data_IF_234094247627
#
_entry.id   IF_234094247627
#
_cell.length_a   1.000
_cell.length_b   1.000
_cell.length_c   1.000
_cell.angle_alpha   90.00
_cell.angle_beta   90.00
_cell.angle_gamma   90.00
#
_symmetry.space_group_name_H-M   'P 1'
#
loop_
_entity.id
_entity.type
_entity.pdbx_description
1 polymer ?
#
# COMPACT_ATOMS: atom_id res chain seq x y z
N UNK A 1 -25.52 14.16 -17.18
CA UNK A 1 -24.91 13.62 -15.86
C UNK A 1 -25.99 13.38 -15.00
N UNK A 2 -27.10 14.03 -14.83
CA UNK A 2 -28.36 13.14 -13.80
C UNK A 2 -29.12 12.21 -14.83
N UNK A 3 -29.24 12.22 -15.95
CA UNK A 3 -29.65 11.27 -16.42
C UNK A 3 -28.88 9.68 -16.55
N UNK A 4 -27.57 10.00 -16.33
CA UNK A 4 -26.60 8.61 -15.95
C UNK A 4 -26.80 8.05 -14.83
N UNK A 5 -26.94 8.94 -14.03
CA UNK A 5 -27.05 8.32 -12.65
C UNK A 5 -28.18 7.95 -12.42
N UNK A 6 -29.53 8.47 -12.87
CA UNK A 6 -31.13 8.35 -12.42
C UNK A 6 -31.85 6.79 -13.21
N UNK A 7 -30.58 6.10 -14.38
CA UNK A 7 -30.55 5.21 -15.24
C UNK A 7 -29.76 3.93 -14.06
N UNK A 8 -29.71 4.25 -13.27
CA UNK A 8 -28.67 2.93 -12.58
C UNK A 8 -29.39 1.78 -12.13
N UNK A 9 -29.45 0.67 -12.86
CA UNK A 9 -29.85 -0.55 -11.86
C UNK A 9 -28.89 -2.00 -11.73
N UNK A 10 -29.56 -2.57 -10.35
CA UNK A 10 -28.64 -3.74 -10.54
C UNK A 10 -29.35 -4.63 -10.10
N UNK A 11 -28.80 -5.67 -10.18
CA UNK A 11 -29.80 -7.32 -9.76
C UNK A 11 -28.18 -7.92 -9.36
N UNK A 12 -29.04 -8.99 -8.28
CA UNK A 12 -28.36 -9.97 -7.48
C UNK A 12 -28.43 -11.03 -8.42
N UNK A 13 -27.21 -12.18 -8.90
CA UNK A 13 -26.86 -13.21 -10.04
C UNK A 13 -27.08 -14.21 -8.91
N UNK A 14 -27.96 -14.92 -9.02
CA UNK A 14 -27.98 -16.19 -8.21
C UNK A 14 -28.05 -17.72 -9.26
N UNK A 15 -27.60 -18.22 -9.04
CA UNK A 15 -26.83 -19.43 -10.09
C UNK A 15 -27.09 -18.80 -11.71
N UNK A 16 -26.24 -17.76 -11.94
CA UNK A 16 -25.85 -17.56 -13.32
C UNK A 16 -27.59 -16.20 -13.91
N UNK A 17 -28.27 -16.56 -12.98
CA UNK A 17 -29.83 -16.07 -13.44
C UNK A 17 -30.26 -14.46 -12.51
N UNK A 18 -30.01 -13.20 -13.19
CA UNK A 18 -30.40 -12.36 -12.53
C UNK A 18 -31.96 -12.23 -11.79
N UNK A 19 -31.58 -11.42 -10.33
CA UNK A 19 -32.76 -11.05 -9.86
C UNK A 19 -33.82 -10.13 -10.52
N UNK A 20 -34.71 -10.18 -9.48
CA UNK A 20 -34.86 -8.63 -9.35
C UNK A 20 -34.24 -7.16 -9.56
N UNK A 21 -34.74 -7.05 -10.29
CA UNK A 21 -34.14 -5.28 -10.58
C UNK A 21 -34.15 -4.02 -9.29
N UNK A 22 -33.18 -3.93 -9.08
CA UNK A 22 -33.18 -2.63 -7.92
C UNK A 22 -32.51 -1.46 -8.13
N UNK A 23 -33.18 -0.43 -8.56
CA UNK A 23 -32.97 1.31 -9.04
C UNK A 23 -31.64 1.56 -7.80
N UNK A 24 -30.84 1.77 -8.35
CA UNK A 24 -29.74 2.83 -7.38
C UNK A 24 -29.79 4.12 -7.54
N UNK A 25 -30.57 4.26 -6.22
CA UNK A 25 -30.86 5.88 -5.79
C UNK A 25 -29.40 6.33 -5.33
N UNK A 26 -28.19 6.06 -5.17
CA UNK A 26 -27.65 6.66 -4.50
C UNK A 26 -25.88 5.83 -4.90
N UNK A 27 -24.80 6.52 -5.38
CA UNK A 27 -23.60 6.55 -5.15
C UNK A 27 -22.73 6.28 -6.48
N UNK A 28 -21.75 5.65 -7.31
CA UNK A 28 -21.18 5.72 -8.34
C UNK A 28 -21.31 4.08 -8.72
N UNK A 29 -21.62 4.03 -9.91
CA UNK A 29 -21.49 2.76 -10.68
C UNK A 29 -20.20 1.67 -10.16
N UNK A 30 -20.21 0.67 -9.87
CA UNK A 30 -18.69 0.04 -9.81
C UNK A 30 -18.62 -0.52 -11.57
N UNK A 31 -17.77 -0.06 -12.20
CA UNK A 31 -17.24 -0.65 -13.16
C UNK A 31 -17.56 0.30 -14.70
N UNK A 32 -18.10 1.34 -13.83
CA UNK A 32 -18.40 2.59 -14.90
C UNK A 32 -17.22 2.79 -15.21
N UNK A 33 -16.71 3.62 -16.63
CA UNK A 33 -15.36 4.03 -16.75
C UNK A 33 -15.66 6.02 -16.13
N UNK A 34 -16.56 6.25 -16.00
CA UNK A 34 -16.64 7.37 -15.56
C UNK A 34 -16.99 7.87 -13.85
N UNK A 35 -17.19 6.54 -13.27
CA UNK A 35 -17.11 6.71 -11.83
C UNK A 35 -15.72 7.04 -11.31
N UNK A 36 -14.58 6.60 -11.56
CA UNK A 36 -13.47 6.79 -10.82
C UNK A 36 -12.84 8.32 -11.28
N UNK A 37 -13.58 8.84 -12.35
CA UNK A 37 -12.61 10.08 -12.40
C UNK A 37 -13.99 11.53 -11.31
N UNK A 38 -14.85 11.08 -11.65
CA UNK A 38 -16.12 11.85 -10.28
C UNK A 38 -15.69 11.27 -8.93
N UNK A 39 -15.00 10.44 -8.98
CA UNK A 39 -14.94 10.38 -7.26
C UNK A 39 -13.43 11.07 -7.37
N UNK A 40 -12.80 10.95 -7.86
CA UNK A 40 -11.62 11.62 -7.97
C UNK A 40 -11.91 13.40 -7.79
N UNK A 41 -12.91 13.36 -8.25
CA UNK A 41 -13.05 15.42 -8.33
C UNK A 41 -14.04 15.23 -7.13
N UNK A 42 -14.77 14.23 -6.47
CA UNK A 42 -15.07 14.97 -4.93
C UNK A 42 -13.85 14.39 -4.24
N UNK A 43 -12.95 13.91 -4.14
CA UNK A 43 -11.63 13.69 -3.17
C UNK A 43 -11.29 14.90 -3.32
N UNK A 44 -10.70 15.87 -4.32
CA UNK A 44 -10.54 16.70 -4.37
C UNK A 44 -11.23 18.09 -4.04
N UNK A 45 -12.27 17.55 -3.38
CA UNK A 45 -13.11 19.22 -2.57
C UNK A 45 -12.48 18.67 -0.92
N UNK A 46 -11.86 17.59 -0.84
CA UNK A 46 -11.16 17.35 0.66
C UNK A 46 -10.01 18.00 0.94
N UNK A 47 -9.46 18.06 -0.47
CA UNK A 47 -7.96 18.62 0.01
C UNK A 47 -7.84 19.87 -0.14
N UNK A 48 -9.23 20.40 -1.14
CA UNK A 48 -8.77 22.26 -0.60
C UNK A 48 -10.04 22.64 0.23
N UNK A 49 -10.88 21.69 0.79
CA UNK A 49 -11.46 22.49 1.79
C UNK A 49 -10.62 22.25 3.33
N UNK A 50 -9.53 21.44 3.51
CA UNK A 50 -8.65 21.19 4.14
C UNK A 50 -7.61 22.27 4.08
N UNK A 51 -7.06 22.74 2.82
CA UNK A 51 -6.21 23.86 2.92
C UNK A 51 -6.97 25.47 3.41
N UNK A 52 -8.08 25.48 3.40
CA UNK A 52 -8.73 26.88 3.31
C UNK A 52 -8.95 26.68 4.87
N UNK A 53 -9.35 25.38 5.85
CA UNK A 53 -9.57 25.52 7.04
C UNK A 53 -8.74 26.15 8.52
N UNK A 54 -7.31 26.56 7.58
CA UNK A 54 -6.42 26.34 8.99
C UNK A 54 -5.60 25.74 9.46
N UNK A 55 -6.12 24.37 8.97
CA UNK A 55 -5.29 22.86 10.04
C UNK A 55 -3.93 23.17 9.46
N UNK A 56 -3.17 23.02 10.69
CA UNK A 56 -1.79 23.13 10.98
C UNK A 56 -1.09 21.77 10.63
N UNK A 57 -0.08 22.30 9.83
CA UNK A 57 0.94 21.02 9.63
C UNK A 57 1.65 20.36 10.93
N UNK A 58 2.19 19.39 11.17
CA UNK A 58 2.51 18.98 12.79
C UNK A 58 4.03 19.50 12.82
N UNK A 59 4.62 19.70 11.83
CA UNK A 59 6.58 20.16 11.57
C UNK A 59 6.58 21.32 11.22
N UNK A 60 6.41 21.68 10.04
CA UNK A 60 6.60 23.22 9.19
C UNK A 60 5.30 24.19 9.30
N UNK A 61 5.40 25.36 8.61
CA UNK A 61 4.07 26.31 8.81
C UNK A 61 3.93 25.91 7.47
N UNK A 62 2.40 25.55 7.54
CA UNK A 62 1.60 25.12 6.34
C UNK A 62 0.49 24.71 6.40
N UNK A 63 -0.78 24.33 5.46
CA UNK A 63 -1.45 23.26 5.38
C UNK A 63 -1.19 22.15 6.04
N UNK A 64 -2.53 21.14 6.86
CA UNK A 64 -2.16 19.88 6.77
C UNK A 64 -2.22 19.40 5.60
N UNK A 65 -1.24 18.29 5.33
CA UNK A 65 -1.25 17.51 4.50
C UNK A 65 -1.88 16.70 4.26
N UNK A 66 -2.89 16.18 3.21
CA UNK A 66 -3.83 15.32 3.00
C UNK A 66 -3.25 14.77 1.73
N UNK A 67 -3.22 13.23 2.02
CA UNK A 67 -2.94 12.19 1.34
C UNK A 67 -3.73 11.41 1.10
N UNK A 68 -4.18 10.80 -0.35
CA UNK A 68 -5.36 10.28 -0.68
C UNK A 68 -5.40 9.17 -1.74
N UNK A 69 -5.73 7.98 -1.53
CA UNK A 69 -5.44 7.13 -2.75
C UNK A 69 -6.80 6.28 -2.42
N UNK A 70 -7.65 6.81 -3.54
CA UNK A 70 -8.95 6.20 -3.29
C UNK A 70 -9.93 6.16 -2.36
N UNK A 71 -10.14 5.25 -1.25
CA UNK A 71 -11.01 5.86 0.26
C UNK A 71 -10.24 5.74 1.15
N UNK A 72 -9.18 5.35 0.89
CA UNK A 72 -7.86 5.85 1.85
C UNK A 72 -7.16 7.36 2.22
N UNK A 73 -7.56 7.57 3.28
CA UNK A 73 -6.70 8.99 3.55
C UNK A 73 -6.10 9.00 4.21
N UNK A 74 -4.81 9.74 4.32
CA UNK A 74 -3.86 9.83 5.84
C UNK A 74 -3.38 11.46 6.19
N UNK A 75 -3.72 11.87 6.76
CA UNK A 75 -3.71 13.32 7.57
C UNK A 75 -2.93 13.36 8.40
N UNK A 76 -2.06 14.02 8.46
CA UNK A 76 -1.17 14.74 9.41
C UNK A 76 -0.79 15.78 9.80
N UNK A 77 -1.62 16.16 10.99
CA UNK A 77 -2.48 17.21 12.22
C UNK A 77 -1.07 17.32 12.80
N UNK A 78 -1.15 18.20 13.17
CA UNK A 78 -0.37 19.15 14.74
C UNK A 78 -1.69 18.87 15.78
N UNK A 79 -1.07 18.20 16.72
CA UNK A 79 -2.18 17.84 17.84
C UNK A 79 -2.36 18.56 18.72
N UNK A 80 -3.39 20.12 18.28
CA UNK A 80 -4.00 20.88 19.07
C UNK A 80 -4.79 20.74 19.20
N UNK A 81 -5.79 20.96 20.08
CA UNK A 81 -6.97 20.70 19.54
C UNK A 81 -8.02 21.88 19.19
N UNK A 82 -7.70 23.28 18.95
CA UNK A 82 -8.21 23.88 17.56
C UNK A 82 -8.26 23.22 16.41
N UNK A 83 -6.91 22.82 15.97
CA UNK A 83 -6.62 22.17 14.75
C UNK A 83 -7.41 21.03 14.34
N UNK A 84 -7.86 20.05 15.77
CA UNK A 84 -8.70 18.68 15.89
C UNK A 84 -9.50 18.85 15.67
N UNK A 85 -10.28 19.75 16.07
CA UNK A 85 -11.87 20.46 15.95
C UNK A 85 -11.98 20.82 14.24
N UNK A 86 -11.12 21.90 14.25
CA UNK A 86 -11.24 22.05 12.62
C UNK A 86 -11.20 21.39 11.60
N UNK A 87 -10.67 19.94 11.92
CA UNK A 87 -10.16 18.65 11.18
C UNK A 87 -11.65 18.41 11.43
N UNK A 88 -12.41 18.03 12.31
CA UNK A 88 -13.77 17.62 13.00
C UNK A 88 -14.78 18.48 12.06
N UNK A 89 -14.66 19.82 11.61
CA UNK A 89 -15.66 20.38 11.64
C UNK A 89 -15.64 20.45 9.51
N UNK A 90 -14.26 20.23 9.06
CA UNK A 90 -13.79 19.90 7.68
C UNK A 90 -14.45 18.57 7.28
N UNK A 91 -14.05 17.94 7.78
CA UNK A 91 -14.55 16.37 7.74
C UNK A 91 -16.43 16.10 7.60
N UNK A 92 -16.39 16.78 8.57
CA UNK A 92 -18.31 16.65 8.81
C UNK A 92 -18.71 17.56 7.54
N UNK A 93 -18.24 18.70 7.40
CA UNK A 93 -18.64 19.36 6.32
C UNK A 93 -18.72 18.44 4.87
N UNK A 94 -17.66 18.19 4.65
CA UNK A 94 -17.40 17.28 3.40
C UNK A 94 -18.51 15.88 3.64
N UNK A 95 -18.36 15.55 4.40
CA UNK A 95 -19.60 13.83 4.69
C UNK A 95 -21.21 14.58 3.99
N UNK A 96 -20.93 16.02 4.64
CA UNK A 96 -22.68 16.36 4.30
C UNK A 96 -22.74 17.18 2.82
N UNK A 97 -21.69 17.53 2.55
CA UNK A 97 -21.58 18.02 1.20
C UNK A 97 -21.37 16.91 0.13
N UNK A 98 -21.09 16.18 -0.01
CA UNK A 98 -21.04 15.05 -0.51
C UNK A 98 -21.10 13.91 -0.66
N UNK A 99 -21.81 13.37 1.15
CA UNK A 99 -22.65 12.45 1.20
C UNK A 99 -21.62 10.88 1.70
N UNK A 100 -20.16 11.30 1.08
CA UNK A 100 -18.98 10.20 2.00
C UNK A 100 -19.12 10.65 3.37
N UNK A 101 -19.70 9.49 4.16
CA UNK A 101 -19.23 9.26 5.14
C UNK A 101 -18.17 9.00 5.82
N UNK A 102 -17.50 9.54 6.80
CA UNK A 102 -16.18 9.03 7.44
C UNK A 102 -16.47 7.94 8.40
N UNK A 103 -16.00 6.74 8.63
CA UNK A 103 -16.16 5.87 9.01
C UNK A 103 -14.89 5.66 10.50
N UNK A 104 -14.92 6.57 11.14
CA UNK A 104 -14.25 7.17 12.80
C UNK A 104 -14.13 5.78 13.31
N UNK A 105 -14.83 4.64 13.33
CA UNK A 105 -14.52 3.37 14.14
C UNK A 105 -13.23 2.59 13.42
N UNK A 106 -13.48 3.02 12.09
CA UNK A 106 -12.12 2.01 11.23
C UNK A 106 -11.03 2.94 11.14
N UNK A 107 -11.22 4.32 11.55
CA UNK A 107 -10.01 5.17 11.07
C UNK A 107 -8.98 4.95 12.53
N UNK A 108 -7.53 5.59 12.18
CA UNK A 108 -6.85 4.64 13.31
C UNK A 108 -5.90 6.60 13.91
N UNK A 109 -6.26 6.64 15.17
CA UNK A 109 -5.56 7.74 15.94
C UNK A 109 -3.70 7.41 15.71
N UNK A 110 -3.20 7.70 15.56
CA UNK A 110 -1.59 7.00 15.75
C UNK A 110 -1.17 8.73 16.24
N UNK A 111 -0.58 8.84 17.35
CA UNK A 111 -0.10 10.07 18.52
C UNK A 111 1.51 9.62 18.36
N UNK A 112 2.02 10.94 17.73
CA UNK A 112 3.70 11.34 18.00
C UNK A 112 3.95 12.33 18.70
N UNK A 113 4.59 11.76 20.00
CA UNK A 113 4.82 12.84 20.84
C UNK A 113 3.87 13.91 21.40
N UNK A 114 2.58 12.97 21.81
CA UNK A 114 1.43 13.69 22.28
C UNK A 114 1.93 13.62 23.80
N UNK A 115 1.52 14.41 24.74
CA UNK A 115 0.83 14.49 26.22
C UNK A 115 -0.70 13.60 26.37
N UNK A 116 -0.51 12.73 27.38
CA UNK A 116 -1.61 11.90 27.81
C UNK A 116 -3.00 12.68 27.84
N UNK A 117 -3.01 13.82 28.73
CA UNK A 117 -3.86 14.54 28.92
C UNK A 117 -4.50 14.95 27.56
N UNK A 118 -3.50 15.16 26.67
CA UNK A 118 -4.39 16.31 25.20
C UNK A 118 -4.61 14.71 24.39
N UNK A 119 -3.96 13.62 24.43
CA UNK A 119 -4.08 12.81 23.66
C UNK A 119 -5.91 12.30 24.17
N UNK A 120 -6.28 11.92 25.28
CA UNK A 120 -7.32 11.56 25.62
C UNK A 120 -8.43 12.37 25.26
N UNK A 121 -8.52 13.78 25.29
CA UNK A 121 -9.31 14.53 24.32
C UNK A 121 -9.10 14.50 23.34
N UNK A 122 -8.35 14.72 22.19
CA UNK A 122 -8.41 14.46 21.22
C UNK A 122 -9.06 13.02 20.68
N UNK A 123 -8.98 11.93 21.57
CA UNK A 123 -9.54 10.32 21.41
C UNK A 123 -11.06 10.79 21.38
N UNK A 124 -11.61 11.48 22.95
CA UNK A 124 -12.63 11.42 22.32
C UNK A 124 -13.74 12.69 21.73
N UNK A 125 -12.79 13.64 21.01
CA UNK A 125 -13.54 14.42 19.72
C UNK A 125 -13.49 13.86 18.78
N UNK A 126 -12.72 13.31 18.45
CA UNK A 126 -12.47 12.19 16.67
C UNK A 126 -13.53 11.01 16.75
N UNK A 127 -13.15 10.13 18.11
CA UNK A 127 -13.90 8.57 18.24
C UNK A 127 -13.20 7.76 17.02
N UNK A 128 -11.87 7.69 16.85
CA UNK A 128 -11.20 6.81 16.42
C UNK A 128 -10.43 6.32 17.25
N UNK A 129 -9.97 4.72 16.66
CA UNK A 129 -9.00 3.82 17.46
C UNK A 129 -8.02 4.11 18.10
N UNK A 130 -7.12 4.41 18.73
CA UNK A 130 -5.32 4.79 18.99
C UNK A 130 -5.04 3.34 18.47
N UNK A 131 -3.81 3.76 18.23
CA UNK A 131 -2.56 2.82 18.19
C UNK A 131 -1.78 3.12 17.80
N UNK A 132 -0.72 2.22 17.80
CA UNK A 132 0.81 2.74 17.83
C UNK A 132 1.90 2.06 16.42
N UNK A 133 2.44 2.86 16.28
CA UNK A 133 3.86 2.24 15.10
C UNK A 133 3.97 1.07 15.61
N UNK A 134 4.30 0.23 13.86
CA UNK A 134 3.98 0.86 12.93
C UNK A 134 2.51 0.31 12.28
N UNK A 135 2.13 1.28 11.43
CA UNK A 135 1.32 1.35 10.67
C UNK A 135 0.93 0.64 9.03
N UNK A 136 0.26 0.26 8.85
CA UNK A 136 -0.10 -0.55 7.37
C UNK A 136 -0.74 0.82 6.81
N UNK A 137 -0.37 1.90 5.30
CA UNK A 137 -0.54 2.45 4.77
C UNK A 137 -0.14 1.81 3.00
N UNK A 138 -1.42 1.44 2.59
CA UNK A 138 -1.17 0.84 1.42
C UNK A 138 -0.42 -0.03 0.75
N UNK A 139 -0.54 -1.27 1.84
CA UNK A 139 0.39 -2.33 1.92
C UNK A 139 1.75 -2.28 2.58
N UNK A 140 2.09 -1.07 2.52
CA UNK A 140 3.28 -1.13 2.91
C UNK A 140 3.43 -0.59 4.85
N UNK A 141 4.54 -1.03 5.08
CA UNK A 141 4.31 -0.45 6.75
C UNK A 141 5.00 0.82 6.79
N UNK A 142 4.40 1.32 7.64
CA UNK A 142 4.37 2.68 8.19
C UNK A 142 4.89 3.21 9.49
N UNK A 143 6.38 3.59 9.79
CA UNK A 143 6.55 3.96 10.75
C UNK A 143 7.92 4.94 11.23
N UNK A 144 7.88 5.80 12.35
CA UNK A 144 8.72 6.79 12.71
C UNK A 144 9.98 6.22 13.18
N UNK A 145 9.95 5.35 12.96
CA UNK A 145 11.59 4.39 13.41
C UNK A 145 12.33 3.32 12.35
N UNK A 146 12.88 3.07 12.36
CA UNK A 146 13.49 1.54 11.76
C UNK A 146 12.57 0.56 11.94
N UNK A 147 12.50 -0.08 10.36
CA UNK A 147 11.54 -1.43 10.90
C UNK A 147 12.39 -2.56 11.24
N UNK A 148 11.77 -3.36 12.04
CA UNK A 148 12.06 -4.30 12.61
C UNK A 148 11.44 -5.41 11.41
N UNK A 149 12.37 -6.91 11.28
CA UNK A 149 11.91 -7.89 10.68
C UNK A 149 10.65 -8.23 10.94
N UNK A 150 10.10 -8.43 12.36
CA UNK A 150 8.51 -8.78 11.85
C UNK A 150 7.70 -7.79 11.12
N UNK A 151 7.74 -6.53 11.07
CA UNK A 151 6.95 -5.52 10.36
C UNK A 151 7.02 -5.81 8.44
N UNK A 152 7.69 -6.95 8.33
CA UNK A 152 8.48 -7.53 7.08
C UNK A 152 7.53 -8.97 7.06
N UNK A 153 7.03 -9.51 8.01
CA UNK A 153 6.36 -10.80 7.86
C UNK A 153 5.34 -11.03 6.88
N UNK A 154 4.31 -10.51 6.85
CA UNK A 154 3.47 -9.85 5.13
C UNK A 154 3.89 -10.41 4.23
N UNK A 155 5.60 -9.87 4.02
CA UNK A 155 5.72 -9.95 2.44
C UNK A 155 6.17 -11.28 2.21
N UNK A 156 6.78 -12.22 3.78
CA UNK A 156 7.43 -13.68 3.71
C UNK A 156 6.11 -14.39 3.59
N UNK A 157 5.07 -14.07 4.32
CA UNK A 157 3.94 -14.84 4.10
C UNK A 157 2.92 -14.64 2.80
N UNK A 158 3.25 -13.76 2.36
CA UNK A 158 2.86 -13.88 0.59
C UNK A 158 3.50 -14.80 -0.66
N UNK A 159 4.73 -15.03 -0.13
CA UNK A 159 5.60 -15.61 -0.99
C UNK A 159 5.49 -17.26 -0.52
N UNK A 160 5.14 -17.48 0.92
CA UNK A 160 4.11 -18.88 0.95
C UNK A 160 3.03 -19.23 0.94
N UNK A 161 2.39 -18.41 0.51
CA UNK A 161 0.91 -18.49 0.52
C UNK A 161 0.85 -18.77 -1.14
N UNK A 162 2.14 -18.16 -1.58
CA UNK A 162 2.12 -18.59 -3.37
C UNK A 162 2.72 -19.85 -3.68
N UNK A 163 3.74 -20.06 -2.57
CA UNK A 163 4.52 -21.38 -2.77
C UNK A 163 3.64 -22.28 -2.37
N UNK A 164 2.79 -22.34 -1.44
CA UNK A 164 2.10 -23.54 -1.27
C UNK A 164 0.81 -24.20 -2.24
N UNK A 165 0.32 -22.86 -3.12
CA UNK A 165 -0.48 -23.00 -3.93
C UNK A 165 -0.16 -23.65 -5.51
N UNK A 166 1.31 -24.05 -5.95
CA UNK A 166 1.39 -24.74 -6.59
C UNK A 166 2.08 -26.25 -6.42
N UNK A 167 1.72 -26.88 -7.44
CA UNK A 167 1.86 -28.32 -7.61
C UNK A 167 3.71 -28.16 -8.21
N UNK A 168 4.89 -28.05 -7.31
CA UNK A 168 5.72 -28.27 -7.62
C UNK A 168 6.27 -29.46 -8.24
N UNK A 169 5.35 -30.70 -8.02
CA UNK A 169 6.06 -31.76 -7.90
C UNK A 169 5.53 -32.11 -9.59
N UNK A 170 5.07 -31.37 -9.95
CA UNK A 170 4.28 -31.19 -11.27
C UNK A 170 4.88 -30.61 -12.47
N UNK A 171 5.91 -30.32 -11.77
CA UNK A 171 6.55 -28.51 -12.55
C UNK A 171 8.30 -29.27 -12.71
N UNK A 172 8.50 -29.54 -13.68
CA UNK A 172 10.04 -29.35 -14.12
C UNK A 172 10.72 -28.03 -13.88
N UNK A 173 12.42 -28.17 -13.84
CA UNK A 173 13.09 -27.13 -12.90
C UNK A 173 13.01 -26.00 -14.25
N UNK A 174 12.46 -25.78 -15.32
CA UNK A 174 12.34 -24.80 -16.51
C UNK A 174 11.40 -23.76 -15.75
N UNK A 175 10.35 -24.56 -15.57
CA UNK A 175 8.98 -23.97 -14.92
C UNK A 175 8.90 -23.47 -14.09
N UNK A 176 9.53 -23.94 -12.50
CA UNK A 176 9.91 -23.52 -11.67
C UNK A 176 10.63 -21.95 -11.78
N UNK A 177 11.95 -22.09 -12.71
CA UNK A 177 12.58 -21.13 -12.83
C UNK A 177 11.41 -19.68 -13.58
N UNK A 178 10.54 -19.76 -14.39
CA UNK A 178 9.83 -19.35 -14.85
C UNK A 178 8.60 -18.53 -13.60
N UNK A 179 8.48 -19.56 -13.18
CA UNK A 179 7.63 -18.91 -11.91
C UNK A 179 8.22 -17.63 -10.71
N UNK A 180 9.67 -18.00 -10.38
CA UNK A 180 10.56 -17.48 -9.73
C UNK A 180 10.41 -16.33 -10.52
N UNK A 181 10.91 -15.77 -11.38
CA UNK A 181 11.13 -14.80 -12.21
C UNK A 181 10.20 -13.98 -12.69
N UNK A 182 8.73 -14.74 -12.82
CA UNK A 182 8.00 -14.12 -13.29
C UNK A 182 7.03 -13.28 -12.34
N UNK A 183 6.90 -14.08 -11.08
CA UNK A 183 5.57 -14.45 -9.60
C UNK A 183 6.77 -13.69 -8.84
N UNK A 184 7.36 -15.00 -8.31
CA UNK A 184 8.38 -14.36 -6.78
C UNK A 184 9.03 -13.24 -6.88
N UNK A 185 9.68 -13.00 -7.87
CA UNK A 185 10.43 -11.22 -7.85
C UNK A 185 9.61 -10.50 -7.92
N UNK A 186 8.68 -10.66 -8.87
CA UNK A 186 7.32 -9.69 -8.80
C UNK A 186 6.57 -9.02 -7.27
N UNK A 187 6.52 -9.86 -6.19
CA UNK A 187 6.22 -10.03 -5.15
C UNK A 187 6.47 -8.92 -3.94
N UNK A 188 8.09 -8.68 -3.79
CA UNK A 188 9.23 -8.03 -3.28
C UNK A 188 9.08 -6.55 -3.90
N UNK A 189 8.87 -6.31 -5.02
CA UNK A 189 9.01 -5.31 -6.15
C UNK A 189 8.36 -3.80 -5.66
N UNK A 190 7.13 -4.24 -5.40
CA UNK A 190 6.36 -2.98 -4.33
C UNK A 190 6.92 -2.54 -3.10
N UNK A 191 7.63 -3.50 -2.60
CA UNK A 191 7.60 -3.11 -1.25
C UNK A 191 9.30 -2.59 -1.44
N UNK A 192 10.16 -3.15 -2.29
CA UNK A 192 11.92 -2.35 -2.52
C UNK A 192 11.52 -1.43 -3.24
N UNK A 193 10.18 -0.61 -3.74
CA UNK A 193 10.33 1.03 -4.45
C UNK A 193 10.15 1.64 -3.24
N UNK A 194 9.78 1.39 -2.11
CA UNK A 194 9.87 2.28 -0.76
C UNK A 194 10.72 2.09 0.05
N UNK A 195 11.16 0.76 0.47
CA UNK A 195 11.59 0.33 1.47
C UNK A 195 13.22 -0.17 0.98
N UNK A 196 14.27 0.02 1.61
CA UNK A 196 15.39 -1.03 1.91
C UNK A 196 14.71 -1.82 2.73
N UNK A 197 15.02 -3.71 1.95
CA UNK A 197 14.61 -4.66 2.44
C UNK A 197 16.08 -4.79 3.26
N UNK A 198 15.28 -4.92 4.66
CA UNK A 198 16.98 -5.93 5.55
C UNK A 198 17.16 -7.32 4.77
N UNK A 199 18.57 -7.28 5.35
CA UNK A 199 19.82 -8.76 4.23
C UNK A 199 19.01 -9.74 4.70
N UNK A 200 18.75 -10.10 5.95
CA UNK A 200 17.68 -11.10 6.76
C UNK A 200 16.16 -11.34 5.85
N UNK A 201 15.51 -10.46 5.36
CA UNK A 201 14.45 -10.75 4.61
C UNK A 201 14.90 -11.23 3.06
N UNK A 202 15.50 -10.38 2.51
CA UNK A 202 16.10 -11.13 1.45
C UNK A 202 16.29 -12.54 1.47
N UNK A 203 17.37 -12.54 2.29
CA UNK A 203 17.88 -14.03 2.89
C UNK A 203 16.68 -15.17 2.86
N UNK A 204 15.63 -14.64 3.88
CA UNK A 204 14.47 -15.64 3.97
C UNK A 204 13.82 -15.54 2.62
N UNK A 205 13.23 -14.70 1.39
CA UNK A 205 12.86 -14.55 0.37
C UNK A 205 13.78 -15.59 -0.87
N UNK A 206 14.74 -15.66 -0.47
CA UNK A 206 16.24 -16.47 -1.70
C UNK A 206 16.31 -17.91 -0.92
N UNK A 207 16.01 -18.03 0.43
CA UNK A 207 15.64 -19.55 0.92
C UNK A 207 14.64 -20.19 0.06
N UNK A 208 13.91 -19.31 0.23
CA UNK A 208 12.51 -20.02 -0.71
C UNK A 208 12.79 -19.99 -2.07
N UNK A 209 12.66 -19.27 -2.88
CA UNK A 209 13.72 -18.95 -4.17
C UNK A 209 13.94 -20.39 -4.25
N UNK A 210 15.61 -21.03 -3.51
CA UNK A 210 16.37 -21.88 -3.96
C UNK A 210 15.58 -22.88 -3.61
N UNK A 211 14.95 -23.38 -2.38
CA UNK A 211 14.28 -24.50 -1.92
C UNK A 211 13.09 -24.84 -3.03
N UNK A 212 12.30 -23.76 -3.49
CA UNK A 212 11.29 -24.32 -5.08
C UNK A 212 12.31 -24.65 -6.26
N UNK A 213 13.29 -23.65 -6.23
CA UNK A 213 13.77 -24.39 -7.99
C UNK A 213 14.39 -25.40 -7.82
N UNK A 214 14.97 -25.97 -6.97
CA UNK A 214 15.55 -27.27 -6.46
C UNK A 214 14.81 -28.53 -6.33
N UNK A 215 13.94 -28.23 -5.35
CA UNK A 215 13.37 -29.33 -4.46
C UNK A 215 11.85 -29.62 -4.75
N UNK A 216 11.31 -28.38 -5.48
CA UNK A 216 10.21 -27.79 -4.85
C UNK A 216 9.59 -27.66 -3.70
N UNK A 217 10.29 -27.75 -3.07
CA UNK A 217 9.44 -27.84 -1.52
C UNK A 217 9.64 -26.61 -0.71
N UNK A 218 9.19 -26.17 0.47
CA UNK A 218 9.27 -24.94 1.63
C UNK A 218 10.89 -25.30 1.40
N UNK A 219 11.44 -26.15 2.12
CA UNK A 219 13.17 -26.04 2.55
C UNK A 219 14.00 -26.91 1.67
N UNK A 220 14.77 -26.65 1.84
CA UNK A 220 15.79 -27.73 0.96
C UNK A 220 17.35 -27.54 1.57
N UNK A 221 18.20 -29.12 1.68
CA UNK A 221 19.34 -28.93 2.10
C UNK A 221 20.31 -28.66 1.35
N UNK A 222 21.48 -28.00 0.98
CA UNK A 222 22.75 -27.33 0.80
C UNK A 222 23.09 -28.56 -0.41
N UNK A 223 23.14 -29.97 -0.13
CA UNK A 223 23.25 -31.34 -0.90
C UNK A 223 22.65 -31.32 -2.11
N UNK A 224 21.27 -30.97 -2.06
CA UNK A 224 20.30 -30.84 -3.24
C UNK A 224 20.16 -29.48 -4.31
N UNK A 225 21.31 -28.71 -3.83
CA UNK A 225 21.68 -27.56 -4.79
C UNK A 225 22.75 -27.97 -5.46
N UNK A 226 22.32 -27.72 -7.08
CA UNK A 226 23.74 -28.29 -7.69
C UNK A 226 24.26 -26.93 -8.04
N UNK A 227 24.03 -25.97 -7.98
CA UNK A 227 24.51 -24.49 -8.17
C UNK A 227 24.86 -23.76 -6.99
N UNK A 228 25.65 -22.58 -6.88
CA UNK A 228 25.53 -21.77 -5.98
C UNK A 228 24.79 -20.77 -6.22
N UNK A 229 24.25 -20.11 -5.32
CA UNK A 229 22.58 -19.23 -5.28
C UNK A 229 23.53 -17.73 -6.55
N UNK A 230 24.52 -17.40 -5.98
CA UNK A 230 24.77 -16.26 -6.51
C UNK A 230 25.21 -16.39 -8.13
N UNK A 231 25.88 -18.24 -8.19
CA UNK A 231 26.07 -18.24 -9.90
C UNK A 231 24.58 -18.38 -10.42
N UNK A 232 23.34 -18.76 -10.25
CA UNK A 232 22.17 -19.07 -10.68
C UNK A 232 21.52 -17.72 -11.22
N UNK A 233 21.70 -16.43 -9.87
CA UNK A 233 21.43 -15.13 -10.19
C UNK A 233 22.77 -14.56 -11.24
N UNK A 234 23.31 -15.01 -11.69
CA UNK A 234 24.24 -14.35 -12.95
C UNK A 234 23.15 -14.05 -14.38
N UNK A 235 23.77 -13.21 -15.10
CA UNK A 235 22.40 -13.35 -16.38
C UNK A 235 23.11 -14.65 -16.89
N UNK A 236 21.73 -14.66 -17.91
CA UNK A 236 21.92 -15.86 -19.14
C UNK A 236 22.79 -15.90 -20.15
N UNK A 237 23.74 -14.79 -20.74
CA UNK A 237 24.80 -14.31 -21.18
C UNK A 237 25.96 -15.15 -20.08
N UNK A 238 26.08 -14.92 -19.07
CA UNK A 238 27.14 -15.02 -18.44
C UNK A 238 27.13 -16.45 -17.61
N UNK A 239 26.52 -17.59 -18.42
CA UNK A 239 26.08 -18.56 -17.90
C UNK A 239 24.84 -18.93 -16.45
N UNK A 240 25.10 -17.70 -15.88
CA UNK A 240 24.23 -18.01 -15.39
C UNK A 240 22.11 -18.46 -15.50
N UNK A 241 21.24 -17.99 -14.83
CA UNK A 241 19.59 -18.49 -15.26
C UNK A 241 19.13 -17.13 -14.97
N UNK A 242 19.65 -16.35 -14.89
CA UNK A 242 19.24 -14.89 -14.80
C UNK A 242 17.83 -14.70 -13.87
N UNK A 243 18.12 -15.36 -13.17
CA UNK A 243 17.21 -15.18 -11.69
C UNK A 243 18.01 -13.65 -10.71
N UNK A 244 16.75 -13.12 -10.56
CA UNK A 244 17.00 -11.46 -9.87
C UNK A 244 17.96 -11.64 -8.88
N UNK A 245 18.64 -10.68 -8.74
CA UNK A 245 19.75 -10.23 -7.07
C UNK A 245 18.24 -9.47 -6.18
N UNK A 246 18.19 -9.79 -5.13
CA UNK A 246 16.94 -9.03 -4.92
C UNK A 246 17.68 -7.51 -4.13
N UNK A 247 18.86 -7.62 -3.99
CA UNK A 247 19.51 -7.14 -2.96
C UNK A 247 19.99 -5.97 -4.56
N UNK A 248 20.67 -6.26 -5.18
CA UNK A 248 20.80 -5.07 -6.62
C UNK A 248 19.32 -4.93 -6.97
N UNK A 249 18.36 -5.27 -7.51
CA UNK A 249 17.19 -4.95 -7.40
C UNK A 249 16.63 -3.53 -6.66
N UNK A 250 16.83 -4.29 -5.36
CA UNK A 250 16.20 -2.70 -4.20
C UNK A 250 16.76 -1.78 -4.09
N UNK A 251 18.12 -1.61 -4.28
CA UNK A 251 19.28 -0.54 -4.42
C UNK A 251 18.65 0.21 -5.54
N UNK A 252 19.02 -0.46 -7.07
CA UNK A 252 18.43 0.28 -7.92
C UNK A 252 17.36 1.05 -8.02
N UNK A 253 16.42 0.28 -7.41
CA UNK A 253 14.57 0.91 -7.64
C UNK A 253 14.67 2.17 -6.73
N UNK A 254 15.45 2.24 -5.33
CA UNK A 254 15.66 3.11 -4.90
C UNK A 254 16.36 4.12 -4.72
N UNK A 255 17.34 3.61 -6.03
CA UNK A 255 18.35 5.11 -6.68
C UNK A 255 17.69 5.62 -7.02
N UNK A 256 16.53 4.72 -8.02
CA UNK A 256 15.76 5.42 -9.22
C UNK A 256 14.35 6.52 -8.66
N UNK A 257 14.36 5.98 -7.18
CA UNK A 257 13.68 7.28 -6.14
C UNK A 257 14.19 8.52 -6.14
N UNK A 258 15.63 8.25 -5.52
CA UNK A 258 16.25 9.22 -5.56
C UNK A 258 16.89 9.91 -6.56
N UNK A 259 16.98 9.80 -7.52
CA UNK A 259 17.25 10.32 -9.11
C UNK A 259 16.06 11.24 -9.19
N UNK A 260 14.76 10.93 -8.87
CA UNK A 260 13.34 11.33 -8.83
C UNK A 260 13.48 13.06 -7.87
N UNK A 261 14.10 12.51 -6.97
CA UNK A 261 14.01 13.44 -5.33
C UNK A 261 15.32 14.71 -6.13
N UNK A 262 16.09 14.46 -6.67
CA UNK A 262 17.08 15.47 -7.55
C UNK A 262 16.67 16.10 -8.73
N UNK A 263 15.86 15.97 -9.10
CA UNK A 263 15.20 16.35 -10.73
C UNK A 263 13.65 16.54 -10.06
N UNK A 264 12.90 17.85 -9.29
CA UNK A 264 12.20 18.15 -9.00
C UNK A 264 11.17 18.56 -10.00
N UNK A 265 11.51 18.98 -11.19
CA UNK A 265 11.02 19.90 -12.43
C UNK A 265 10.44 18.59 -13.28
N UNK A 266 10.91 17.48 -12.80
CA UNK A 266 10.12 16.46 -13.61
C UNK A 266 8.78 15.26 -12.64
N UNK A 267 8.78 15.85 -11.28
CA UNK A 267 8.11 15.38 -10.23
C UNK A 267 7.51 16.28 -9.69
N UNK A 268 6.02 16.49 -9.23
CA UNK A 268 5.51 17.07 -8.71
C UNK A 268 5.53 16.83 -6.88
N UNK A 269 5.81 15.43 -7.10
CA UNK A 269 6.32 14.61 -5.67
C UNK A 269 7.24 15.08 -5.02
N UNK A 270 8.76 15.00 -6.18
CA UNK A 270 9.94 15.61 -5.64
C UNK A 270 9.69 17.09 -5.17
N UNK A 271 9.00 18.08 -5.80
CA UNK A 271 8.84 19.78 -5.73
C UNK A 271 8.37 19.47 -4.08
N UNK A 272 7.38 18.70 -3.72
CA UNK A 272 6.47 18.62 -2.33
C UNK A 272 7.45 18.50 -1.71
N UNK A 273 8.63 17.02 -1.91
CA UNK A 273 8.94 16.83 -0.57
C UNK A 273 10.06 17.46 0.14
N UNK A 274 11.05 18.50 -0.69
CA UNK A 274 11.68 19.54 -0.78
C UNK A 274 11.17 20.50 0.24
#
# INVERSE_FOLDING_TARGET
MQMLFSSSHSAVLINGCPGNWITCKRGLRQGDALSPYLFVLVADVLQRLSKHSNIRHPAVDGPCPVLQYADDTLLLVRAEIVDIRRLKVTLDSFAMATGLKINYSKSTLVPMHVPQDRLERIVRLLQCQQASFPQVYLGLPLSNVKLNLAAFAPLISKVDRRLSGWQAALLNHQSRLVLINSVLDGLATYMMQALALPPGIISAIDSRRRAFLWSGKDKTSGAKCLVKWDDVQRPSLEGGLGVKDLATQNACLLLKLLHRLHHPEQSAWAAWVR
#
